data_IF_024824274524
#
_entry.id   IF_024824274524
#
_cell.length_a   1.000
_cell.length_b   1.000
_cell.length_c   1.000
_cell.angle_alpha   90.00
_cell.angle_beta   90.00
_cell.angle_gamma   90.00
#
_symmetry.space_group_name_H-M   'P 1'
#
loop_
_entity.id
_entity.type
_entity.pdbx_description
1 polymer ?
#
# COMPACT_ATOMS: atom_id res chain seq x y z
N UNK A 1 17.19 -16.93 25.81
CA UNK A 1 15.96 -16.26 26.86
C UNK A 1 15.91 -14.50 26.17
N UNK A 2 16.44 -13.59 25.61
CA UNK A 2 16.17 -12.46 25.45
C UNK A 2 15.27 -12.43 24.44
N UNK A 3 15.59 -13.32 22.97
CA UNK A 3 14.63 -13.45 21.92
C UNK A 3 13.10 -13.40 22.26
N UNK A 4 13.14 -14.45 23.17
CA UNK A 4 11.79 -14.77 23.41
C UNK A 4 10.82 -13.89 24.22
N UNK A 5 11.64 -12.76 24.36
CA UNK A 5 10.44 -11.38 25.23
C UNK A 5 10.53 -10.80 24.75
N UNK A 6 11.34 -10.35 23.25
CA UNK A 6 10.99 -9.53 22.06
C UNK A 6 10.11 -10.01 21.25
N UNK A 7 9.81 -11.23 21.02
CA UNK A 7 8.91 -11.79 20.30
C UNK A 7 7.60 -11.51 20.90
N UNK A 8 7.38 -11.45 22.28
CA UNK A 8 6.24 -11.74 22.81
C UNK A 8 5.73 -9.93 23.04
N UNK A 9 6.99 -9.51 23.27
CA UNK A 9 6.82 -7.86 23.18
C UNK A 9 6.20 -7.08 22.26
N UNK A 10 6.47 -7.67 20.95
CA UNK A 10 5.72 -7.34 19.40
C UNK A 10 4.47 -7.78 19.30
N UNK A 11 4.14 -8.82 19.85
CA UNK A 11 3.14 -9.61 19.47
C UNK A 11 2.33 -9.07 20.58
N UNK A 12 2.52 -8.40 21.36
CA UNK A 12 1.20 -8.10 22.78
C UNK A 12 1.19 -6.55 22.12
N UNK A 13 2.00 -5.59 21.53
CA UNK A 13 1.83 -4.19 20.63
C UNK A 13 0.80 -4.72 19.89
N UNK A 14 0.62 -5.64 18.52
CA UNK A 14 -0.48 -5.71 18.02
C UNK A 14 -1.61 -6.15 18.19
N UNK A 15 -1.23 -6.89 19.48
CA UNK A 15 -3.09 -7.37 19.87
C UNK A 15 -3.40 -6.03 20.47
N UNK A 16 -2.40 -5.23 21.44
CA UNK A 16 -3.16 -3.95 22.17
C UNK A 16 -3.58 -3.11 20.70
N UNK A 17 -3.35 -3.12 19.96
CA UNK A 17 -3.87 -2.28 18.71
C UNK A 17 -5.34 -2.64 18.15
N UNK A 18 -5.07 -3.97 17.37
CA UNK A 18 -6.45 -4.60 17.09
C UNK A 18 -7.55 -4.68 18.67
N UNK A 19 -6.98 -4.95 19.65
CA UNK A 19 -7.96 -4.61 20.54
C UNK A 19 -8.54 -2.98 20.86
N UNK A 20 -7.44 -2.48 20.26
CA UNK A 20 -7.89 -1.10 20.39
C UNK A 20 -9.18 -0.80 19.41
N UNK A 21 -9.15 -0.89 18.18
CA UNK A 21 -9.91 -1.16 17.16
C UNK A 21 -11.16 -1.39 17.36
N UNK A 22 -11.38 -2.66 17.78
CA UNK A 22 -12.56 -3.31 18.23
C UNK A 22 -13.35 -3.02 19.59
N UNK A 23 -12.39 -2.01 20.26
CA UNK A 23 -13.51 -1.11 21.59
C UNK A 23 -13.58 0.20 20.96
N UNK A 24 -13.13 0.63 19.87
CA UNK A 24 -13.39 1.55 18.99
C UNK A 24 -14.30 1.43 18.30
N UNK A 25 -15.11 0.38 17.53
CA UNK A 25 -15.97 -0.13 16.64
C UNK A 25 -17.27 -0.45 17.24
N UNK A 26 -17.17 -1.01 18.90
CA UNK A 26 -17.99 -1.44 19.59
C UNK A 26 -18.54 -0.04 20.33
N UNK A 27 -17.81 1.17 20.22
CA UNK A 27 -18.38 2.46 20.95
C UNK A 27 -17.88 2.46 22.78
N UNK A 28 -16.85 1.50 23.10
CA UNK A 28 -16.51 1.16 24.07
C UNK A 28 -15.23 2.55 24.25
N UNK A 29 -14.13 2.86 23.59
CA UNK A 29 -13.42 3.59 23.84
C UNK A 29 -12.40 4.25 22.83
N UNK A 30 -12.68 5.01 22.89
CA UNK A 30 -11.33 5.88 22.09
C UNK A 30 -9.85 6.13 22.32
N UNK A 31 -9.45 5.14 21.17
CA UNK A 31 -7.79 5.35 21.50
C UNK A 31 -6.86 6.63 21.57
N UNK A 32 -6.07 6.64 22.36
CA UNK A 32 -5.60 7.65 22.32
C UNK A 32 -4.56 7.98 21.39
N UNK A 33 -3.71 7.11 21.28
CA UNK A 33 -2.65 6.66 20.35
C UNK A 33 -2.58 5.18 19.55
N UNK A 34 -2.14 4.88 18.65
CA UNK A 34 -1.69 4.27 17.78
C UNK A 34 -0.12 3.76 18.01
N UNK A 35 0.43 2.64 18.30
CA UNK A 35 1.67 2.06 18.07
C UNK A 35 2.07 1.78 16.44
N UNK A 36 1.33 0.66 15.71
CA UNK A 36 1.92 0.61 14.49
C UNK A 36 1.13 0.72 13.66
N UNK A 37 -0.52 0.66 13.92
CA UNK A 37 -1.66 0.91 12.82
C UNK A 37 -1.78 2.63 13.04
N UNK A 38 -2.49 3.21 11.37
CA UNK A 38 -3.28 4.16 11.35
C UNK A 38 -3.93 3.96 11.15
N UNK A 39 -5.47 4.57 11.69
CA UNK A 39 -6.84 4.73 11.58
C UNK A 39 -7.28 5.60 11.42
N UNK A 40 -8.54 5.51 10.31
CA UNK A 40 -8.97 6.69 9.58
C UNK A 40 -10.31 6.58 10.61
N UNK A 41 -11.18 7.51 11.11
CA UNK A 41 -10.87 8.78 10.56
C UNK A 41 -10.03 10.01 10.96
N UNK A 42 -9.18 9.36 12.12
CA UNK A 42 -8.39 10.51 12.57
C UNK A 42 -7.16 10.61 12.21
N UNK A 43 -6.38 9.26 12.34
CA UNK A 43 -4.64 9.45 11.94
C UNK A 43 -3.97 8.65 10.29
N UNK A 44 -5.40 8.02 9.84
CA UNK A 44 -4.51 7.55 8.86
C UNK A 44 -4.14 8.72 7.08
N UNK A 45 -4.92 9.90 7.54
CA UNK A 45 -4.99 11.06 6.26
C UNK A 45 -3.17 11.22 7.15
N UNK A 46 -3.12 11.73 8.40
CA UNK A 46 -1.44 12.28 8.72
C UNK A 46 -0.34 11.28 8.20
N UNK A 47 -0.82 10.22 8.76
CA UNK A 47 0.32 9.06 8.43
C UNK A 47 0.78 9.40 7.31
N UNK A 48 -0.23 9.04 6.19
CA UNK A 48 0.15 9.42 4.38
C UNK A 48 0.74 10.18 4.11
N UNK A 49 0.80 11.66 4.94
CA UNK A 49 1.39 13.16 4.43
C UNK A 49 2.04 12.79 5.25
N UNK A 50 2.65 12.44 6.39
CA UNK A 50 3.76 11.99 6.91
C UNK A 50 4.74 11.61 6.18
N UNK A 51 4.16 10.66 5.46
CA UNK A 51 5.38 9.35 4.91
C UNK A 51 5.68 10.26 3.60
N UNK A 52 4.88 10.87 2.69
CA UNK A 52 4.68 11.52 1.91
C UNK A 52 6.00 12.61 2.00
N UNK A 53 5.52 13.47 2.63
CA UNK A 53 6.37 14.38 3.40
C UNK A 53 7.82 14.17 3.25
N UNK A 54 7.85 12.97 4.48
CA UNK A 54 9.49 12.39 4.57
C UNK A 54 10.11 12.34 3.32
N UNK A 55 9.33 11.87 1.92
CA UNK A 55 10.01 11.54 1.09
C UNK A 55 10.52 12.50 0.30
N UNK A 56 9.72 13.53 -0.05
CA UNK A 56 9.78 14.85 -0.13
C UNK A 56 11.00 15.82 0.35
N UNK A 57 11.09 15.53 1.69
CA UNK A 57 12.48 16.15 2.36
C UNK A 57 13.57 15.51 1.86
N UNK A 58 13.58 13.97 1.88
CA UNK A 58 15.08 13.38 1.65
C UNK A 58 14.64 13.61 -0.33
N UNK A 59 14.06 13.95 -0.66
CA UNK A 59 14.81 14.62 -2.34
C UNK A 59 15.12 15.80 -2.04
N UNK A 60 14.53 17.21 -1.77
CA UNK A 60 15.16 17.89 -1.31
C UNK A 60 16.62 17.98 -0.36
N UNK A 61 16.72 17.35 0.09
CA UNK A 61 18.16 16.91 0.76
C UNK A 61 19.62 16.30 -0.17
N UNK A 62 19.22 15.83 -1.53
CA UNK A 62 19.42 15.19 -2.71
C UNK A 62 19.86 14.15 -2.86
N UNK A 63 19.09 13.64 -1.60
CA UNK A 63 18.66 11.88 -1.45
C UNK A 63 17.81 10.93 -2.33
N UNK A 64 18.11 9.82 -3.18
CA UNK A 64 17.22 9.27 -3.45
C UNK A 64 15.56 9.37 -2.82
N UNK A 65 14.85 9.22 -4.04
CA UNK A 65 13.61 9.07 -2.58
C UNK A 65 12.65 8.60 -3.77
N UNK A 66 11.18 7.87 -3.65
CA UNK A 66 10.25 7.36 -4.00
C UNK A 66 9.59 6.33 -3.44
N UNK A 67 8.38 6.82 -4.19
CA UNK A 67 6.89 6.16 -3.67
C UNK A 67 6.27 5.37 -5.01
N UNK A 68 5.77 3.95 -4.34
CA UNK A 68 5.11 3.66 -5.17
C UNK A 68 3.88 3.13 -4.16
N UNK A 69 2.61 3.43 -5.05
CA UNK A 69 0.93 2.84 -4.41
C UNK A 69 0.33 2.99 -5.26
N UNK A 70 -0.51 1.88 -4.57
CA UNK A 70 -1.33 0.37 -5.61
C UNK A 70 -2.63 0.77 -4.42
N UNK A 71 -4.03 1.42 -5.41
CA UNK A 71 -5.14 1.53 -4.62
C UNK A 71 -6.20 1.37 -6.08
N UNK A 72 -7.61 1.35 -5.59
CA UNK A 72 -8.77 1.42 -6.60
C UNK A 72 -8.96 2.86 -6.83
N UNK A 73 -8.93 3.89 -6.09
CA UNK A 73 -9.37 5.50 -6.22
C UNK A 73 -8.46 6.17 -5.64
N UNK A 74 -8.54 7.55 -6.60
CA UNK A 74 -6.92 8.68 -6.46
C UNK A 74 -8.00 9.88 -6.17
N UNK A 75 -8.56 10.59 -5.24
CA UNK A 75 -9.11 11.42 -5.57
C UNK A 75 -9.19 12.58 -4.31
N UNK A 76 -8.34 12.22 -3.09
CA UNK A 76 -8.24 12.93 -2.16
C UNK A 76 -7.62 14.06 -2.54
N UNK A 77 -7.87 15.74 -2.27
CA UNK A 77 -7.17 16.74 -2.86
C UNK A 77 -5.60 17.13 -2.12
N UNK A 78 -6.01 17.03 -1.01
CA UNK A 78 -5.02 16.93 -0.19
C UNK A 78 -3.95 16.04 -0.30
N UNK A 79 -3.77 14.59 -0.66
CA UNK A 79 -3.22 13.74 -1.07
C UNK A 79 -2.56 13.86 -2.17
N UNK A 80 -3.08 14.37 -2.93
CA UNK A 80 -3.06 14.89 -4.40
C UNK A 80 -2.09 15.99 -4.40
N UNK A 81 -2.11 17.30 -3.61
CA UNK A 81 -1.24 18.25 -3.38
C UNK A 81 0.03 17.89 -3.16
N UNK A 82 0.09 17.71 -1.55
CA UNK A 82 1.50 16.44 -1.03
C UNK A 82 1.80 15.25 -2.01
N UNK A 83 1.75 14.93 -3.48
CA UNK A 83 2.07 13.93 -4.26
C UNK A 83 2.66 15.02 -5.51
N UNK A 84 2.06 16.23 -5.83
CA UNK A 84 2.48 16.76 -6.65
C UNK A 84 4.15 17.70 -5.85
N UNK A 85 3.67 18.58 -4.39
CA UNK A 85 5.28 18.47 -3.74
C UNK A 85 6.47 17.95 -3.64
N UNK A 86 5.94 16.58 -3.87
CA UNK A 86 7.20 15.54 -3.57
C UNK A 86 7.75 15.32 -4.94
N UNK A 87 6.53 15.49 -6.04
CA UNK A 87 7.30 15.43 -7.32
C UNK A 87 7.89 16.31 -7.88
N UNK A 88 7.27 17.96 -7.45
CA UNK A 88 8.30 19.16 -7.84
C UNK A 88 9.69 19.14 -6.88
N UNK A 89 9.93 18.30 -5.82
CA UNK A 89 10.69 17.99 -5.19
C UNK A 89 11.79 17.22 -5.68
N UNK A 90 11.69 16.18 -6.97
CA UNK A 90 11.50 15.53 -7.25
C UNK A 90 12.18 13.71 -7.15
N UNK A 91 10.90 13.66 -6.08
CA UNK A 91 10.92 11.92 -5.84
C UNK A 91 9.82 11.45 -7.24
N UNK A 92 10.25 9.98 -7.44
CA UNK A 92 9.82 9.11 -7.99
C UNK A 92 8.78 8.49 -7.36
N UNK A 93 7.44 8.75 -8.19
CA UNK A 93 6.25 8.21 -7.72
C UNK A 93 5.75 7.73 -9.02
N UNK A 94 5.51 6.71 -8.57
CA UNK A 94 4.24 5.22 -9.00
C UNK A 94 3.33 5.03 -8.71
N UNK A 95 2.25 5.11 -9.74
CA UNK A 95 0.52 5.27 -8.75
C UNK A 95 0.34 3.52 -10.05
N UNK A 96 -0.33 2.88 -9.74
CA UNK A 96 -1.22 2.14 -10.25
C UNK A 96 -2.81 2.14 -9.55
N UNK A 97 -3.47 2.37 -10.23
CA UNK A 97 -5.03 2.93 -9.88
C UNK A 97 -5.56 2.41 -10.93
N UNK A 98 -6.80 1.30 -10.24
CA UNK A 98 -7.61 0.65 -11.32
C UNK A 98 -8.87 1.56 -11.94
N UNK A 99 -9.64 2.74 -10.94
CA UNK A 99 -10.86 3.27 -11.32
C UNK A 99 -10.33 4.53 -11.25
N UNK A 100 -11.01 5.20 -10.53
CA UNK A 100 -11.03 6.81 -10.59
C UNK A 100 -9.25 7.62 -10.13
N UNK A 101 -8.58 8.48 -10.71
CA UNK A 101 -7.59 9.03 -10.82
C UNK A 101 -8.05 10.35 -10.98
N UNK A 102 -7.97 11.58 -9.98
CA UNK A 102 -8.20 12.69 -10.17
C UNK A 102 -7.00 13.35 -10.27
N UNK A 103 -5.66 13.04 -10.20
CA UNK A 103 -4.60 13.10 -10.24
C UNK A 103 -3.93 13.78 -11.66
N UNK A 104 -3.65 14.71 -12.35
CA UNK A 104 -2.61 14.62 -13.39
C UNK A 104 -1.62 14.80 -13.60
N UNK A 105 -1.13 13.98 -14.84
CA UNK A 105 0.36 13.84 -14.75
C UNK A 105 1.33 14.57 -15.88
N UNK A 106 2.28 15.02 -15.69
CA UNK A 106 2.80 15.22 -17.00
C UNK A 106 3.17 17.04 -16.75
N UNK A 107 2.72 17.56 -16.04
CA UNK A 107 2.31 19.03 -15.47
C UNK A 107 4.01 19.46 -15.41
N UNK A 108 5.04 19.99 -16.11
CA UNK A 108 6.05 20.24 -16.05
C UNK A 108 6.46 21.38 -14.75
N UNK A 109 7.52 20.93 -13.90
CA UNK A 109 8.02 21.55 -12.33
C UNK A 109 6.66 21.33 -11.19
N UNK A 110 5.31 20.63 -11.93
CA UNK A 110 4.52 19.49 -10.77
C UNK A 110 4.25 18.67 -10.60
N UNK A 111 4.02 17.72 -11.79
CA UNK A 111 3.91 15.86 -11.46
C UNK A 111 4.28 15.24 -13.08
N UNK A 112 5.80 15.59 -13.40
CA UNK A 112 6.87 15.16 -13.96
C UNK A 112 7.38 13.87 -13.71
N UNK A 113 7.21 13.86 -12.28
CA UNK A 113 7.80 12.86 -11.99
C UNK A 113 7.17 11.64 -11.28
N UNK A 114 5.62 12.03 -11.82
CA UNK A 114 4.44 10.89 -11.33
C UNK A 114 3.95 10.40 -12.66
N UNK A 115 4.50 9.10 -12.61
CA UNK A 115 3.84 7.33 -13.69
C UNK A 115 2.53 7.22 -12.92
N UNK A 116 0.93 7.39 -13.55
CA UNK A 116 0.03 6.39 -13.40
C UNK A 116 -0.67 5.67 -14.48
N UNK A 117 -0.13 4.29 -13.87
CA UNK A 117 -1.29 3.11 -14.64
C UNK A 117 -2.47 2.47 -14.10
N UNK A 118 -3.22 1.78 -15.59
CA UNK A 118 -4.13 1.47 -14.71
C UNK A 118 -3.98 -0.11 -15.24
N UNK A 119 -4.55 -1.20 -14.42
CA UNK A 119 -4.26 -2.46 -14.52
C UNK A 119 -5.88 -2.91 -14.88
N UNK A 120 -6.33 -3.49 -16.01
CA UNK A 120 -7.89 -3.99 -15.44
C UNK A 120 -7.29 -5.67 -16.11
N UNK A 121 -7.83 -6.30 -15.51
CA UNK A 121 -7.83 -8.11 -16.00
C UNK A 121 -9.12 -8.62 -16.16
N UNK A 122 -8.64 -9.93 -15.58
CA UNK A 122 -9.64 -11.23 -16.14
C UNK A 122 -10.21 -11.00 -14.52
N UNK A 123 -9.74 -10.42 -13.43
CA UNK A 123 -10.24 -10.31 -11.86
C UNK A 123 -10.04 -9.41 -11.08
N UNK A 124 -10.98 -9.02 -10.23
CA UNK A 124 -10.84 -8.01 -9.38
C UNK A 124 -9.53 -8.03 -7.99
N UNK A 125 -9.05 -6.49 -8.66
CA UNK A 125 -7.73 -5.99 -7.93
C UNK A 125 -8.26 -5.57 -6.77
N UNK A 126 -8.30 -5.93 -5.21
CA UNK A 126 -8.59 -4.73 -3.97
C UNK A 126 -7.54 -4.84 -3.81
N UNK A 127 -6.55 -5.08 -3.22
CA UNK A 127 -5.40 -4.50 -2.66
C UNK A 127 -4.72 -3.22 -2.53
N UNK A 128 -4.52 -2.59 -1.75
CA UNK A 128 -4.11 -1.67 -1.47
C UNK A 128 -2.58 -1.77 -0.87
N UNK A 129 -1.59 -1.24 -1.47
CA UNK A 129 -0.19 -1.34 -1.27
C UNK A 129 0.26 -0.33 -1.10
N UNK A 130 1.49 0.22 -0.13
CA UNK A 130 1.86 1.56 -0.09
C UNK A 130 3.37 1.43 0.44
N UNK A 131 4.20 1.81 -0.78
CA UNK A 131 5.69 1.59 -0.44
C UNK A 131 6.66 3.16 -0.41
N UNK A 132 7.41 3.31 0.38
CA UNK A 132 8.17 4.44 0.47
C UNK A 132 9.31 4.06 0.99
N UNK A 133 10.51 4.14 0.04
CA UNK A 133 12.09 4.32 -0.28
C UNK A 133 12.65 4.95 1.12
N UNK A 134 12.54 5.61 1.59
CA UNK A 134 13.10 6.15 3.37
C UNK A 134 14.35 6.11 3.32
N UNK A 135 15.07 6.70 2.54
CA UNK A 135 16.95 6.86 2.22
C UNK A 135 17.45 5.50 2.27
N UNK A 136 16.88 4.38 1.88
CA UNK A 136 16.98 3.25 2.06
C UNK A 136 16.46 2.42 3.20
N UNK A 137 15.79 2.55 3.75
CA UNK A 137 14.75 1.55 4.68
C UNK A 137 13.81 1.69 4.17
N UNK A 138 13.67 0.81 3.38
CA UNK A 138 12.13 0.70 2.82
C UNK A 138 11.07 0.14 3.84
N UNK A 139 10.07 0.60 3.59
CA UNK A 139 8.47 0.59 4.10
C UNK A 139 7.36 0.20 3.71
N UNK A 140 6.72 -0.54 3.79
CA UNK A 140 5.49 -1.40 2.94
C UNK A 140 4.49 -1.40 4.01
N UNK A 141 3.22 -0.91 3.79
CA UNK A 141 2.24 -0.82 4.25
C UNK A 141 1.08 -1.60 3.44
N UNK A 142 0.28 -2.13 4.12
CA UNK A 142 -0.61 -2.67 3.13
C UNK A 142 -2.24 -1.96 4.36
N UNK A 143 -3.36 -1.79 3.85
CA UNK A 143 -5.02 -1.22 4.07
C UNK A 143 -5.74 -1.61 3.18
N UNK A 144 -7.05 -0.95 3.97
CA UNK A 144 -8.58 -1.12 3.06
C UNK A 144 -8.99 0.09 2.20
N UNK A 145 -8.12 1.33 2.79
CA UNK A 145 -8.22 2.91 2.55
C UNK A 145 -7.52 2.97 1.04
N UNK A 146 -8.62 3.50 0.23
CA UNK A 146 -8.00 3.90 -1.36
C UNK A 146 -7.81 5.95 -0.31
N UNK A 147 -7.09 6.31 -1.39
CA UNK A 147 -7.04 8.20 -1.21
C UNK A 147 -8.26 8.91 -1.83
N UNK A 148 -9.45 8.44 -1.16
CA UNK A 148 -10.55 9.52 -1.18
C UNK A 148 -10.75 9.65 0.11
N UNK A 149 -11.34 11.07 -0.03
CA UNK A 149 -11.87 11.73 1.61
C UNK A 149 -13.12 10.79 2.31
N UNK A 150 -14.01 9.78 1.74
CA UNK A 150 -14.36 9.24 2.35
C UNK A 150 -13.86 7.88 3.39
N UNK A 151 -12.51 7.51 2.78
CA UNK A 151 -11.76 6.90 3.63
C UNK A 151 -11.08 7.52 4.62
N UNK A 152 -10.67 8.67 4.07
CA UNK A 152 -9.50 8.32 5.08
C UNK A 152 -10.28 9.56 5.95
N UNK A 153 -11.59 10.32 5.94
CA UNK A 153 -12.25 11.27 6.61
C UNK A 153 -13.45 10.84 7.68
N UNK A 154 -14.14 9.70 7.02
CA UNK A 154 -15.23 9.32 7.72
C UNK A 154 -15.35 7.69 7.83
N UNK A 155 -15.05 7.03 7.40
CA UNK A 155 -14.81 5.54 7.73
C UNK A 155 -13.91 5.20 8.28
N UNK A 156 -13.96 4.02 9.17
CA UNK A 156 -13.31 3.38 9.90
C UNK A 156 -12.21 2.31 8.81
N UNK A 157 -10.74 2.90 8.78
CA UNK A 157 -10.10 1.96 7.69
C UNK A 157 -9.37 1.89 8.72
N UNK A 158 -8.01 0.48 7.94
CA UNK A 158 -7.11 0.22 8.62
C UNK A 158 -5.64 0.85 7.57
N UNK A 159 -4.54 1.04 8.31
CA UNK A 159 -3.09 1.03 7.25
C UNK A 159 -2.30 0.10 8.52
N UNK A 160 -1.18 -0.90 7.82
CA UNK A 160 -0.71 -1.68 8.58
C UNK A 160 0.77 -1.69 8.21
N UNK A 161 1.98 -1.32 8.79
CA UNK A 161 3.32 -2.05 8.70
C UNK A 161 3.15 -3.50 7.98
N UNK A 162 4.13 -4.09 7.41
CA UNK A 162 4.48 -4.74 6.53
C UNK A 162 6.19 -4.98 7.14
N UNK A 163 5.84 -5.64 8.56
CA UNK A 163 7.81 -5.98 9.18
C UNK A 163 8.46 -7.20 9.06
N UNK A 164 7.76 -7.71 9.02
CA UNK A 164 8.64 -9.00 8.32
C UNK A 164 9.27 -9.30 7.04
N UNK A 165 10.32 -9.65 6.82
CA UNK A 165 11.47 -9.04 5.68
C UNK A 165 11.21 -10.10 4.21
N UNK A 166 10.34 -11.70 4.55
CA UNK A 166 10.03 -12.28 3.22
C UNK A 166 8.51 -11.68 2.96
N UNK A 167 7.83 -11.10 3.98
CA UNK A 167 6.57 -10.36 3.51
C UNK A 167 7.08 -9.54 3.13
N UNK A 168 7.75 -8.64 3.13
CA UNK A 168 7.90 -7.36 2.99
C UNK A 168 8.15 -7.80 1.47
N UNK A 169 9.18 -8.69 1.17
CA UNK A 169 9.89 -9.34 -0.23
C UNK A 169 8.68 -9.61 -1.32
N UNK A 170 7.84 -10.51 -0.92
CA UNK A 170 6.72 -10.93 -1.12
C UNK A 170 6.02 -9.91 -1.79
N UNK A 171 4.99 -8.91 -1.09
CA UNK A 171 4.59 -7.55 -0.96
C UNK A 171 5.45 -6.50 -2.23
N UNK A 172 6.67 -6.96 -1.67
CA UNK A 172 7.38 -5.75 -2.90
C UNK A 172 7.20 -6.34 -4.80
N UNK A 173 7.62 -7.66 -4.64
CA UNK A 173 7.18 -8.48 -5.71
C UNK A 173 6.07 -8.39 -6.51
N UNK A 174 4.67 -8.13 -5.29
CA UNK A 174 3.57 -7.73 -5.97
C UNK A 174 3.46 -6.73 -7.08
N UNK A 175 3.83 -5.26 -6.51
CA UNK A 175 3.91 -4.12 -7.28
C UNK A 175 5.29 -4.45 -7.85
N UNK A 176 6.15 -4.85 -7.90
CA UNK A 176 7.02 -4.45 -9.20
C UNK A 176 6.91 -5.48 -10.57
N UNK A 177 5.59 -6.88 -10.16
CA UNK A 177 4.88 -7.54 -11.41
C UNK A 177 3.97 -6.86 -12.11
N UNK A 178 3.30 -5.79 -11.38
CA UNK A 178 2.21 -5.02 -12.03
C UNK A 178 3.42 -4.02 -12.01
N UNK A 179 4.15 -3.07 -11.51
CA UNK A 179 4.86 -2.21 -12.77
C UNK A 179 5.39 -2.36 -14.33
N UNK A 180 6.07 -4.06 -14.33
CA UNK A 180 6.24 -4.52 -15.10
C UNK A 180 5.01 -5.18 -16.11
N UNK A 181 3.83 -4.75 -16.14
CA UNK A 181 2.55 -5.30 -16.62
C UNK A 181 2.48 -4.49 -18.25
N UNK A 182 2.69 -5.16 -19.49
CA UNK A 182 2.84 -4.66 -20.67
C UNK A 182 1.31 -5.00 -21.30
N UNK A 183 0.60 -6.15 -20.66
CA UNK A 183 -0.34 -6.64 -22.05
C UNK A 183 -1.59 -5.49 -21.30
N UNK A 184 -1.93 -5.50 -20.60
CA UNK A 184 -3.25 -5.30 -19.40
C UNK A 184 -2.88 -3.90 -18.74
N UNK A 185 -1.44 -3.16 -18.79
CA UNK A 185 -1.38 -2.15 -18.24
C UNK A 185 -1.84 -0.88 -19.17
N UNK A 186 -2.50 0.35 -19.27
CA UNK A 186 -2.81 1.67 -19.78
C UNK A 186 -1.98 2.49 -18.38
N UNK A 187 -1.81 3.52 -19.43
CA UNK A 187 -0.76 4.81 -18.93
C UNK A 187 -1.32 5.98 -18.76
N UNK A 188 -1.40 6.77 -17.86
CA UNK A 188 -2.25 8.18 -18.02
C UNK A 188 -1.31 8.74 -18.54
N UNK A 189 -1.78 9.55 -19.49
CA UNK A 189 -0.47 10.95 -20.10
C UNK A 189 -1.55 12.20 -19.86
N UNK A 190 -0.83 13.62 -20.20
CA UNK A 190 -0.86 14.64 -19.36
C UNK A 190 -2.17 15.35 -20.37
N UNK A 191 -3.23 14.82 -21.17
CA UNK A 191 -4.01 14.89 -21.83
C UNK A 191 -5.00 14.14 -20.85
N UNK A 192 -5.10 13.77 -20.24
CA UNK A 192 -6.37 12.60 -19.21
C UNK A 192 -6.47 11.39 -20.15
N UNK A 193 -6.00 11.10 -21.12
CA UNK A 193 -5.98 9.83 -22.13
C UNK A 193 -5.31 8.58 -21.55
N UNK A 194 -5.82 7.41 -21.62
CA UNK A 194 -5.07 6.19 -21.07
C UNK A 194 -4.83 5.34 -22.26
N UNK A 195 -3.72 5.46 -22.52
CA UNK A 195 -2.42 4.41 -23.22
C UNK A 195 -2.37 3.56 -23.12
N UNK A 196 -2.24 2.30 -23.93
CA UNK A 196 -1.79 1.14 -23.82
C UNK A 196 -0.48 1.24 -23.72
N UNK A 197 0.46 0.50 -22.91
CA UNK A 197 1.69 0.37 -23.13
C UNK A 197 2.27 -0.06 -24.46
N UNK A 198 3.50 0.96 -24.66
CA UNK A 198 4.18 0.72 -25.75
C UNK A 198 4.81 -0.73 -25.47
N UNK A 199 4.84 -1.71 -26.19
CA UNK A 199 5.07 -2.88 -25.87
C UNK A 199 6.45 -3.43 -27.12
N UNK A 200 6.93 -2.36 -28.17
CA UNK A 200 8.23 -2.74 -28.65
C UNK A 200 9.54 -2.30 -27.45
N UNK A 201 10.36 -3.62 -27.68
CA UNK A 201 11.54 -4.26 -27.26
C UNK A 201 11.00 -4.66 -26.14
N UNK A 202 10.14 -4.76 -25.58
CA UNK A 202 9.34 -4.81 -23.89
C UNK A 202 8.94 -6.56 -23.90
N UNK A 203 9.30 -7.34 -23.06
CA UNK A 203 8.69 -8.62 -22.72
C UNK A 203 7.26 -8.30 -22.66
N UNK A 204 6.12 -9.22 -23.41
CA UNK A 204 4.84 -9.36 -23.21
C UNK A 204 4.83 -9.99 -21.56
N UNK A 205 4.50 -9.10 -20.49
CA UNK A 205 4.00 -9.77 -19.22
C UNK A 205 2.79 -9.28 -18.85
N UNK A 206 1.80 -10.54 -18.25
CA UNK A 206 0.43 -10.23 -17.44
C UNK A 206 0.27 -10.36 -16.17
N UNK A 207 0.34 -9.45 -15.69
CA UNK A 207 0.53 -9.63 -13.90
C UNK A 207 -0.43 -10.47 -13.02
N UNK A 208 -1.07 -10.65 -13.74
CA UNK A 208 -2.64 -11.46 -13.57
C UNK A 208 -2.03 -13.14 -13.66
N UNK A 209 -1.52 -13.07 -15.31
CA UNK A 209 -0.96 -14.66 -15.51
C UNK A 209 -0.05 -14.88 -14.71
N UNK A 210 0.93 -14.24 -14.25
CA UNK A 210 2.20 -14.95 -13.58
C UNK A 210 1.75 -14.78 -12.51
N UNK A 211 0.67 -14.32 -11.30
CA UNK A 211 0.25 -14.49 -9.96
C UNK A 211 -0.45 -15.51 -10.16
N UNK A 212 -0.97 -16.01 -11.25
CA UNK A 212 -2.36 -17.71 -11.68
C UNK A 212 -0.57 -18.35 -11.62
N UNK A 213 0.02 -18.32 -11.88
CA UNK A 213 0.75 -19.14 -12.39
C UNK A 213 1.67 -19.87 -10.86
N UNK A 214 2.61 -18.25 -10.37
CA UNK A 214 2.62 -18.36 -9.05
C UNK A 214 2.31 -19.47 -8.17
N UNK A 215 0.71 -19.01 -8.19
CA UNK A 215 0.00 -19.53 -7.01
C UNK A 215 -0.56 -21.01 -7.33
N UNK A 216 -0.32 -21.74 -8.67
CA UNK A 216 -1.02 -23.01 -8.97
C UNK A 216 0.90 -23.87 -8.46
N UNK A 217 1.89 -23.04 -8.93
CA UNK A 217 3.20 -23.78 -8.96
C UNK A 217 3.35 -23.53 -6.80
N UNK A 218 2.87 -23.02 -6.46
CA UNK A 218 2.77 -23.07 -4.75
C UNK A 218 1.91 -23.93 -4.09
N UNK A 219 0.57 -24.31 -4.80
CA UNK A 219 0.15 -25.57 -4.37
C UNK A 219 0.69 -26.88 -4.83
N UNK A 220 1.51 -27.16 -5.54
CA UNK A 220 2.47 -28.08 -5.97
C UNK A 220 3.63 -28.16 -5.01
N UNK A 221 3.89 -27.43 -4.40
CA UNK A 221 4.65 -27.28 -3.01
C UNK A 221 3.82 -28.01 -1.85
N UNK A 222 4.79 -29.18 -1.17
CA UNK A 222 4.46 -29.26 0.35
C UNK A 222 4.44 -28.32 1.37
N UNK A 223 2.99 -28.12 1.60
CA UNK A 223 3.00 -26.91 2.52
C UNK A 223 4.14 -26.93 3.84
N UNK A 224 4.75 -26.51 4.03
CA UNK A 224 5.12 -26.53 5.72
C UNK A 224 4.27 -26.44 6.72
N UNK A 225 3.74 -26.83 6.98
CA UNK A 225 2.47 -27.29 7.90
C UNK A 225 2.42 -25.79 8.66
N UNK A 226 1.66 -24.43 8.67
CA UNK A 226 1.40 -23.29 9.22
C UNK A 226 0.43 -24.31 10.01
N UNK A 227 1.28 -24.54 11.57
CA UNK A 227 0.08 -25.06 12.64
C UNK A 227 -0.59 -23.71 12.97
N UNK A 228 -1.91 -23.48 12.02
CA UNK A 228 -2.58 -22.42 12.89
C UNK A 228 -2.93 -22.27 13.69
N UNK A 229 -3.10 -21.52 15.48
CA UNK A 229 -3.66 -21.80 16.28
C UNK A 229 -5.16 -22.05 16.52
N UNK A 230 -5.34 -23.22 16.36
CA UNK A 230 -7.30 -23.66 16.38
C UNK A 230 -8.37 -22.93 17.53
N UNK A 231 -8.58 -21.67 17.20
CA UNK A 231 -9.28 -21.29 18.23
C UNK A 231 -10.61 -22.41 18.79
N UNK A 232 -10.42 -22.90 19.79
CA UNK A 232 -11.32 -23.80 20.74
C UNK A 232 -12.37 -22.77 21.74
N UNK A 233 -13.76 -23.20 20.86
CA UNK A 233 -14.00 -21.69 21.57
C UNK A 233 -14.71 -22.43 22.90
N UNK A 234 -14.67 -21.58 23.80
CA UNK A 234 -14.85 -21.56 25.41
C UNK A 234 -16.32 -22.04 25.43
N UNK A 235 -16.54 -23.07 26.48
CA UNK A 235 -17.91 -23.94 26.65
C UNK A 235 -18.71 -22.44 27.49
N UNK A 236 -19.79 -22.33 26.95
CA UNK A 236 -20.74 -21.83 27.51
C UNK A 236 -20.80 -21.82 29.48
N UNK A 237 -20.28 -20.98 30.19
CA UNK A 237 -20.70 -21.15 31.16
C UNK A 237 -22.16 -21.06 31.35
N UNK A 238 -22.91 -22.38 32.42
CA UNK A 238 -24.28 -22.16 33.32
C UNK A 238 -23.89 -21.73 34.41
#
# INVERSE_FOLDING_TARGET
EMSASLVGSEMCIRDRDATAVFNMLSGYSEPLSWNELAVAPIWLRTKFTKLIRRETKHAKEGKPAKIIAKMNSLCDPGIIESLYEASAAGVKIQLIVSGICCLKVGIPGVSENIEVRSIVGNFLEHSRIFYFFNDGEEELYMGSADWMPRNLDRRVEILFPVLDDELKKRVRHILDVELADTLKAHVLHADGNYEKVDRRGKIALSSQDVFCREAMENVSKPSHGYQGRVFIPAEPVE
#
